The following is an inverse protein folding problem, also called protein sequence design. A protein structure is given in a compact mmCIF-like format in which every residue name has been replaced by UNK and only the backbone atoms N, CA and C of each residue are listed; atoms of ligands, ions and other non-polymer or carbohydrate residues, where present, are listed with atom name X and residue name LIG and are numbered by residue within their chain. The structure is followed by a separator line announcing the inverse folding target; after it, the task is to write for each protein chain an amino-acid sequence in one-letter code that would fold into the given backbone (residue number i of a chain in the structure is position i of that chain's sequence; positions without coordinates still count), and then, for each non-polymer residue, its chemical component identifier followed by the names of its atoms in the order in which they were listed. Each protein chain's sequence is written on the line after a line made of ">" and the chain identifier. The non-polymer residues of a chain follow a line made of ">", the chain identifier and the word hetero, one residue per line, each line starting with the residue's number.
data_IF_655284489350
#
_entry.id   IF_655284489350
#
_cell.length_a   1.000
_cell.length_b   1.000
_cell.length_c   1.000
_cell.angle_alpha   90.00
_cell.angle_beta   90.00
_cell.angle_gamma   90.00
#
_symmetry.space_group_name_H-M   'P 1'
#
loop_
_entity.id
_entity.type
_entity.pdbx_description
1 polymer ?
#
# COMPACT_ATOMS: atom_id res chain seq x y z
N UNK A 1 -14.19 6.12 11.53
CA UNK A 1 -13.23 5.27 11.29
C UNK A 1 -12.43 6.16 10.62
N UNK A 2 -11.25 5.94 10.26
CA UNK A 2 -10.16 6.91 9.84
C UNK A 2 -10.31 6.42 8.43
N UNK A 3 -9.70 7.58 7.33
CA UNK A 3 -9.52 6.85 5.96
C UNK A 3 -8.58 6.37 5.54
N UNK A 4 -8.24 5.55 5.11
CA UNK A 4 -7.53 4.57 4.90
C UNK A 4 -5.77 5.75 4.66
N UNK A 5 -5.90 6.79 3.60
CA UNK A 5 -5.01 7.78 4.04
C UNK A 5 -4.73 8.16 5.18
N UNK A 6 -5.60 8.74 6.33
CA UNK A 6 -4.99 8.91 7.46
C UNK A 6 -4.57 7.78 8.50
N UNK A 7 -5.21 6.68 8.36
CA UNK A 7 -4.52 5.76 9.00
C UNK A 7 -3.04 5.12 8.63
N UNK A 8 -2.33 5.52 7.30
CA UNK A 8 -1.46 4.81 6.63
C UNK A 8 -0.51 5.99 7.17
N UNK A 9 -0.40 7.15 7.24
CA UNK A 9 0.11 8.25 7.96
C UNK A 9 0.39 8.49 9.01
N UNK A 10 -0.82 7.85 9.77
CA UNK A 10 -0.14 6.98 11.21
C UNK A 10 0.85 5.85 11.71
N UNK A 11 0.57 5.20 10.14
CA UNK A 11 1.42 3.74 10.76
C UNK A 11 2.86 4.25 10.21
N UNK A 12 2.59 4.83 9.16
CA UNK A 12 4.25 5.79 9.03
C UNK A 12 4.84 6.45 10.06
N UNK A 13 4.33 7.19 11.01
CA UNK A 13 4.48 8.16 11.88
C UNK A 13 4.72 7.42 13.18
N UNK A 14 4.23 6.27 13.08
CA UNK A 14 4.68 5.11 14.47
C UNK A 14 6.01 5.25 14.99
N UNK A 15 6.28 5.77 15.55
CA UNK A 15 7.48 5.62 16.37
C UNK A 15 8.25 4.00 17.13
N UNK A 16 7.13 3.30 17.42
CA UNK A 16 7.87 1.99 17.67
C UNK A 16 7.78 1.57 16.67
N UNK A 17 6.82 1.16 15.46
CA UNK A 17 7.08 0.41 14.38
C UNK A 17 8.75 1.21 13.74
N UNK A 18 8.69 2.01 13.85
CA UNK A 18 10.42 2.80 13.02
C UNK A 18 11.35 2.27 13.95
N UNK A 19 11.56 2.01 15.03
CA UNK A 19 12.18 1.70 16.12
C UNK A 19 12.22 -0.15 16.04
N UNK A 20 11.38 -0.72 15.98
CA UNK A 20 11.72 -2.09 15.60
C UNK A 20 11.69 -2.49 14.45
N UNK A 21 11.69 -1.60 13.14
CA UNK A 21 12.30 -1.86 11.85
C UNK A 21 13.86 -1.70 11.76
N UNK A 22 14.29 -0.73 12.25
CA UNK A 22 15.59 -0.07 12.43
C UNK A 22 16.26 -1.33 13.46
N UNK A 23 16.04 -1.73 14.42
CA UNK A 23 16.20 -3.11 14.63
C UNK A 23 16.55 -4.01 14.09
N UNK A 24 15.64 -4.62 12.89
CA UNK A 24 16.03 -5.52 12.04
C UNK A 24 17.22 -5.23 11.15
N UNK A 25 17.13 -3.63 11.18
CA UNK A 25 17.93 -3.53 9.48
C UNK A 25 19.35 -3.52 10.43
N UNK A 26 19.65 -3.23 11.50
CA UNK A 26 20.67 -3.36 12.08
C UNK A 26 21.24 -4.82 12.51
N UNK A 27 20.55 -5.71 11.99
CA UNK A 27 20.75 -6.97 12.01
C UNK A 27 20.21 -7.72 13.76
N UNK A 28 19.65 -7.10 14.52
CA UNK A 28 18.90 -7.07 15.63
C UNK A 28 17.93 -8.41 15.72
N UNK A 29 17.04 -8.85 16.56
CA UNK A 29 16.33 -9.84 16.79
C UNK A 29 14.75 -9.14 17.67
N UNK A 30 13.88 -9.81 16.80
CA UNK A 30 12.94 -9.46 17.54
C UNK A 30 12.39 -10.49 18.49
N UNK A 31 11.11 -10.37 19.27
CA UNK A 31 10.61 -11.22 20.56
C UNK A 31 9.47 -11.74 19.57
N UNK A 32 8.42 -13.15 20.02
CA UNK A 32 7.62 -13.44 19.04
C UNK A 32 6.51 -12.79 18.87
N UNK A 33 6.47 -11.74 20.22
CA UNK A 33 5.51 -10.52 20.09
C UNK A 33 5.35 -9.42 18.97
N UNK A 34 6.80 -9.15 19.40
CA UNK A 34 7.14 -8.06 18.59
C UNK A 34 6.98 -8.35 17.32
N UNK A 35 7.73 -9.19 16.72
CA UNK A 35 7.63 -9.78 15.12
C UNK A 35 6.13 -10.22 14.66
N UNK A 36 5.16 -10.49 15.40
CA UNK A 36 4.04 -10.76 15.34
C UNK A 36 3.15 -9.49 14.75
N UNK A 37 3.69 -8.68 15.89
CA UNK A 37 3.17 -7.07 15.94
C UNK A 37 3.51 -6.28 15.06
N UNK A 38 4.59 -6.44 14.19
CA UNK A 38 5.30 -5.66 13.10
C UNK A 38 4.58 -5.99 11.52
N UNK A 39 4.48 -8.07 11.62
CA UNK A 39 4.33 -8.15 10.67
C UNK A 39 2.59 -7.83 10.28
N UNK A 40 1.91 -8.11 11.35
CA UNK A 40 0.50 -7.50 11.03
C UNK A 40 0.39 -5.40 10.82
N UNK A 41 1.45 -4.76 11.16
CA UNK A 41 1.14 -3.39 10.43
C UNK A 41 1.84 -3.33 9.47
N UNK A 42 2.70 -4.23 8.83
CA UNK A 42 3.17 -4.23 7.91
C UNK A 42 2.11 -4.59 6.38
N UNK A 43 1.65 -5.87 7.13
CA UNK A 43 0.27 -6.47 6.14
C UNK A 43 -0.28 -5.30 6.33
N UNK A 44 -1.08 -4.32 6.90
CA UNK A 44 -2.16 -3.30 7.28
C UNK A 44 -1.37 -2.38 6.42
N UNK A 45 -0.52 -1.92 6.18
CA UNK A 45 0.05 -0.79 5.35
C UNK A 45 0.18 -1.32 4.10
N UNK A 46 -0.10 -2.63 3.76
CA UNK A 46 0.32 -3.25 2.58
C UNK A 46 -1.16 -3.05 1.52
N UNK A 47 -2.06 -3.66 2.57
CA UNK A 47 -3.26 -3.65 2.46
C UNK A 47 -4.38 -1.91 2.40
N UNK A 48 -3.37 -1.19 2.80
CA UNK A 48 -4.22 0.01 2.76
C UNK A 48 -3.52 0.82 1.59
N UNK A 49 -1.98 0.57 0.99
CA UNK A 49 -1.51 0.96 -0.04
C UNK A 49 -2.33 0.40 -1.28
N UNK A 50 -2.42 -0.86 -1.43
CA UNK A 50 -3.68 -1.18 -1.97
C UNK A 50 -5.10 -0.10 -2.66
N UNK A 51 -5.80 -0.30 -1.39
CA UNK A 51 -6.88 0.59 -1.19
C UNK A 51 -7.12 2.27 -1.83
N UNK A 52 -5.82 2.49 -1.85
CA UNK A 52 -5.32 4.16 -1.74
C UNK A 52 -4.79 3.86 -3.62
N UNK A 53 -4.70 2.48 -4.25
CA UNK A 53 -3.84 2.71 -5.57
C UNK A 53 -2.47 3.28 -5.52
N UNK A 54 -1.99 2.76 -4.50
CA UNK A 54 -0.59 2.84 -4.41
C UNK A 54 0.48 1.70 -4.72
N UNK A 55 -0.27 0.60 -4.39
CA UNK A 55 0.61 -0.47 -4.37
C UNK A 55 1.22 -0.72 -5.72
N UNK A 56 2.41 -1.33 -5.96
CA UNK A 56 3.33 -1.12 -6.90
C UNK A 56 2.89 -2.20 -7.64
N UNK A 57 2.04 -3.28 -7.40
CA UNK A 57 1.71 -4.26 -8.70
C UNK A 57 0.16 -4.02 -8.80
N UNK A 58 -0.48 -3.10 -9.04
CA UNK A 58 -1.14 -2.56 -10.43
C UNK A 58 -0.03 -2.24 -11.40
N UNK A 59 0.39 -3.32 -11.94
CA UNK A 59 0.63 -3.39 -13.83
C UNK A 59 -0.60 -3.54 -14.47
N UNK A 60 -1.03 -2.46 -14.85
CA UNK A 60 -1.87 -2.49 -16.47
C UNK A 60 -3.04 -3.12 -16.81
N UNK A 61 -4.32 -2.87 -15.50
CA UNK A 61 -5.52 -3.14 -16.25
C UNK A 61 -6.58 -1.88 -16.25
N UNK A 62 -6.66 -0.94 -15.57
CA UNK A 62 -7.72 0.33 -15.59
C UNK A 62 -7.71 1.67 -16.50
N UNK A 63 -6.07 1.47 -17.31
CA UNK A 63 -5.55 2.85 -18.42
C UNK A 63 -6.44 2.09 -19.47
N UNK A 64 -5.96 1.19 -19.91
CA UNK A 64 -6.45 0.29 -21.08
C UNK A 64 -8.02 0.20 -21.93
N UNK A 65 -9.08 -0.02 -20.85
CA UNK A 65 -10.74 0.23 -21.11
C UNK A 65 -10.86 1.87 -21.10
N UNK A 66 -10.97 2.21 -20.35
CA UNK A 66 -10.57 3.91 -21.07
C UNK A 66 -10.44 4.17 -22.17
N UNK A 67 -9.21 3.84 -22.45
CA UNK A 67 -8.84 3.60 -24.21
C UNK A 67 -8.96 3.60 -25.37
N UNK A 68 -9.37 2.17 -24.75
CA UNK A 68 -10.33 1.63 -25.81
C UNK A 68 -11.66 2.05 -25.98
N UNK A 69 -12.01 2.42 -25.15
CA UNK A 69 -13.84 3.09 -25.47
C UNK A 69 -13.46 4.69 -26.07
N UNK A 70 -12.74 5.38 -25.41
CA UNK A 70 -12.05 6.71 -26.10
C UNK A 70 -12.02 6.68 -27.71
N UNK A 71 -11.11 5.56 -28.09
CA UNK A 71 -10.96 5.09 -29.83
C UNK A 71 -12.17 4.47 -30.27
N UNK A 72 -13.01 3.74 -29.71
CA UNK A 72 -14.16 3.83 -30.15
C UNK A 72 -15.09 4.37 -30.29
N UNK A 73 -15.38 5.40 -29.52
CA UNK A 73 -16.04 6.56 -29.37
C UNK A 73 -15.67 7.59 -30.65
N UNK A 74 -14.35 7.47 -31.39
CA UNK A 74 -13.47 8.53 -32.26
C UNK A 74 -13.71 7.86 -33.40
N UNK A 75 -13.87 6.61 -33.87
CA UNK A 75 -13.58 6.16 -34.93
C UNK A 75 -15.87 5.77 -35.31
N UNK A 76 -16.38 5.92 -34.40
CA UNK A 76 -18.18 5.82 -34.51
C UNK A 76 -18.36 6.88 -34.90
N UNK A 77 -18.00 8.37 -34.88
CA UNK A 77 -18.64 9.58 -35.43
C UNK A 77 -17.94 9.59 -37.32
N UNK A 78 -19.15 9.69 -38.25
CA UNK A 78 -19.43 9.81 -39.41
C UNK A 78 -18.28 10.96 -39.85
#
# INVERSE_FOLDING_TARGET
>A
MLSPQAELELLENDERLDALLERLEEGGTLNAEEQSWVDAKLDRIDELMQQLGLSYDDEDEEEEERQEDMMRLLKGGN
#
